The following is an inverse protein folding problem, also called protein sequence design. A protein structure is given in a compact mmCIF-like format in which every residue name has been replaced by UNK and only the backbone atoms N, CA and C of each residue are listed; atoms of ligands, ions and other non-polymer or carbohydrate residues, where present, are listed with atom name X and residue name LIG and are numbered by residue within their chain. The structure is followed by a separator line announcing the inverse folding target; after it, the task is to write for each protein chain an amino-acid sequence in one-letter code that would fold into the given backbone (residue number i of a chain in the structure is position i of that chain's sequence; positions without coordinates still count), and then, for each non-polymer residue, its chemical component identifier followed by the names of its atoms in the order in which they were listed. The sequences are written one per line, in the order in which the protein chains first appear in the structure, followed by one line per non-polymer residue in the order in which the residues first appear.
data_IF_686905012297
#
_entry.id   IF_686905012297
#
_cell.length_a   1.000
_cell.length_b   1.000
_cell.length_c   1.000
_cell.angle_alpha   90.00
_cell.angle_beta   90.00
_cell.angle_gamma   90.00
#
_symmetry.space_group_name_H-M   'P 1'
#
loop_
_entity.id
_entity.type
_entity.pdbx_description
1 polymer ?
#
# COMPACT_ATOMS: atom_id res chain seq x y z
N UNK A 1 46.29 6.69 -24.06
CA UNK A 1 45.06 7.64 -23.91
C UNK A 1 44.09 6.55 -23.41
N UNK A 2 43.67 6.22 -22.05
CA UNK A 2 43.25 5.67 -21.38
C UNK A 2 42.10 6.41 -21.40
N UNK A 3 40.87 6.28 -21.92
CA UNK A 3 39.15 7.01 -21.63
C UNK A 3 38.65 6.75 -20.55
N UNK A 4 39.12 6.50 -19.02
CA UNK A 4 38.13 6.35 -18.20
C UNK A 4 36.72 6.99 -17.97
N UNK A 5 35.66 5.94 -18.80
CA UNK A 5 34.38 6.94 -18.93
C UNK A 5 34.05 6.33 -17.18
N UNK A 6 34.00 7.87 -15.77
CA UNK A 6 33.73 7.16 -15.19
C UNK A 6 32.02 7.23 -15.00
N UNK A 7 31.69 6.15 -15.16
CA UNK A 7 29.88 5.85 -15.08
C UNK A 7 29.36 6.72 -13.44
N UNK A 8 28.77 7.74 -13.88
CA UNK A 8 27.81 8.55 -12.64
C UNK A 8 26.62 7.15 -12.11
N UNK A 9 27.11 7.18 -11.13
CA UNK A 9 26.29 6.27 -10.05
C UNK A 9 25.39 7.21 -10.20
N UNK A 10 24.05 7.17 -10.69
CA UNK A 10 22.72 7.87 -10.05
C UNK A 10 22.63 7.64 -8.65
N UNK A 11 22.28 8.59 -8.14
CA UNK A 11 21.37 8.97 -6.69
C UNK A 11 20.15 8.30 -6.96
N UNK A 12 20.49 7.20 -6.74
CA UNK A 12 18.36 6.39 -6.23
C UNK A 12 18.45 7.27 -4.85
N UNK A 13 18.37 8.63 -5.07
CA UNK A 13 17.30 9.10 -4.16
C UNK A 13 15.79 8.76 -4.59
N UNK A 14 14.91 8.28 -3.21
CA UNK A 14 13.85 8.45 -3.33
C UNK A 14 13.31 9.53 -3.47
N UNK A 15 12.33 9.74 -4.27
CA UNK A 15 11.97 11.25 -4.71
C UNK A 15 11.14 11.40 -3.65
N UNK A 16 11.65 12.40 -3.04
CA UNK A 16 11.30 12.85 -1.57
C UNK A 16 10.08 13.62 -1.81
N UNK A 17 8.80 12.93 -1.14
CA UNK A 17 7.82 13.79 -1.06
C UNK A 17 6.73 14.13 -1.53
N UNK A 18 6.55 14.39 -3.03
CA UNK A 18 5.61 14.35 -4.10
C UNK A 18 4.79 13.32 -4.28
N UNK A 19 3.59 12.99 -3.97
CA UNK A 19 2.74 11.91 -4.43
C UNK A 19 1.35 12.12 -5.48
N UNK A 20 1.72 13.00 -6.61
CA UNK A 20 0.86 13.55 -7.78
C UNK A 20 0.77 12.45 -7.91
N UNK A 21 0.60 11.10 -8.36
CA UNK A 21 0.56 10.40 -9.41
C UNK A 21 0.29 8.83 -8.92
N UNK A 22 -0.77 8.32 -9.01
CA UNK A 22 -0.69 6.78 -8.79
C UNK A 22 -1.26 5.77 -9.51
N UNK A 23 0.07 4.83 -10.06
CA UNK A 23 -0.86 3.76 -10.77
C UNK A 23 -1.28 2.43 -10.08
N UNK A 24 -2.61 2.07 -10.35
CA UNK A 24 -2.60 0.95 -9.78
C UNK A 24 -2.23 -0.41 -10.65
N UNK A 25 -1.69 -1.94 -9.99
CA UNK A 25 -1.73 -2.86 -10.36
C UNK A 25 -2.34 -3.84 -9.47
N UNK A 26 -3.58 -4.79 -10.51
CA UNK A 26 -4.29 -5.58 -10.10
C UNK A 26 -3.21 -6.75 -9.38
N UNK A 27 -3.38 -7.24 -8.13
CA UNK A 27 -2.36 -8.19 -7.33
C UNK A 27 -2.88 -9.77 -7.63
N UNK A 28 -3.65 -9.58 -8.32
CA UNK A 28 -4.44 -11.23 -9.80
C UNK A 28 -3.20 -11.15 -10.64
N UNK A 29 -2.59 -10.19 -11.10
CA UNK A 29 -1.32 -10.36 -12.28
C UNK A 29 -0.54 -10.04 -11.98
N UNK A 30 0.28 -11.04 -12.14
CA UNK A 30 2.10 -10.65 -11.82
C UNK A 30 2.86 -9.97 -13.17
N UNK A 31 1.87 -10.07 -13.93
CA UNK A 31 3.14 -9.34 -15.02
C UNK A 31 2.45 -8.18 -15.00
N UNK A 32 1.13 -7.53 -14.72
CA UNK A 32 0.79 -6.16 -14.29
C UNK A 32 1.63 -5.55 -13.38
N UNK A 33 1.96 -6.49 -12.51
CA UNK A 33 2.68 -6.17 -11.19
C UNK A 33 3.80 -5.73 -11.59
N UNK A 34 4.61 -6.26 -12.41
CA UNK A 34 6.14 -6.30 -12.83
C UNK A 34 6.48 -4.98 -13.41
N UNK A 35 5.41 -5.21 -14.48
CA UNK A 35 5.64 -4.03 -15.42
C UNK A 35 5.29 -2.47 -14.36
N UNK A 36 4.00 -2.41 -13.80
CA UNK A 36 3.77 -1.52 -13.14
C UNK A 36 5.17 -0.43 -12.52
N UNK A 37 6.45 -1.43 -12.49
CA UNK A 37 7.45 -0.82 -11.76
C UNK A 37 8.30 -0.18 -12.66
N UNK A 38 8.26 -0.25 -14.06
CA UNK A 38 8.95 0.35 -15.24
C UNK A 38 8.13 2.28 -15.33
N UNK A 39 7.02 2.48 -15.16
CA UNK A 39 5.78 3.48 -15.64
C UNK A 39 6.62 4.45 -14.57
N UNK A 40 6.10 5.84 -14.85
CA UNK A 40 7.12 7.37 -14.34
C UNK A 40 6.20 7.88 -13.05
N UNK A 41 5.02 6.93 -12.45
CA UNK A 41 4.06 7.27 -11.20
C UNK A 41 5.34 7.31 -9.96
N UNK A 42 4.32 8.28 -9.27
CA UNK A 42 4.91 8.59 -7.75
C UNK A 42 4.81 7.65 -6.65
N UNK A 43 3.65 6.74 -6.99
CA UNK A 43 3.39 5.81 -5.99
C UNK A 43 2.43 4.85 -6.65
N UNK A 44 3.12 3.45 -6.59
CA UNK A 44 2.71 2.12 -7.11
C UNK A 44 1.55 1.71 -6.06
N UNK A 45 0.48 1.56 -6.54
CA UNK A 45 -0.59 0.90 -5.86
C UNK A 45 -0.77 -0.49 -6.45
N UNK A 46 -0.62 -1.81 -5.35
CA UNK A 46 -0.63 -2.94 -5.48
C UNK A 46 -2.53 -2.94 -5.07
N UNK A 47 -3.58 -3.64 -5.73
CA UNK A 47 -4.70 -3.72 -5.34
C UNK A 47 -5.13 -5.47 -5.19
N UNK A 48 -5.60 -5.12 -3.81
CA UNK A 48 -6.40 -6.37 -3.05
C UNK A 48 -7.80 -6.48 -3.43
N UNK A 49 -8.37 -5.44 -3.36
CA UNK A 49 -10.00 -5.14 -3.30
C UNK A 49 -10.48 -5.40 -4.81
N UNK A 50 -11.05 -4.56 -5.82
CA UNK A 50 -11.51 -4.61 -6.37
C UNK A 50 -11.59 -5.21 -7.71
N UNK A 51 -10.43 -5.31 -8.29
CA UNK A 51 -9.72 -5.79 -9.40
C UNK A 51 -8.95 -7.00 -9.05
N UNK A 52 -9.20 -7.69 -7.87
CA UNK A 52 -8.98 -9.60 -7.42
C UNK A 52 -10.38 -9.76 -7.07
N UNK A 53 -10.77 -11.33 -8.23
CA UNK A 53 -11.94 -12.06 -7.78
C UNK A 53 -11.96 -12.73 -6.37
N UNK A 54 -13.52 -12.92 -5.85
CA UNK A 54 -13.73 -13.75 -4.37
C UNK A 54 -12.21 -14.74 -4.34
N UNK A 55 -12.18 -15.95 -5.52
CA UNK A 55 -11.74 -16.56 -5.77
C UNK A 55 -10.14 -16.56 -5.69
N UNK A 56 -9.28 -15.32 -6.10
CA UNK A 56 -8.27 -14.94 -6.39
C UNK A 56 -7.25 -14.50 -5.05
N UNK A 57 -8.35 -14.28 -4.37
CA UNK A 57 -8.09 -13.35 -2.88
C UNK A 57 -6.68 -13.84 -2.37
N UNK A 58 -6.59 -15.28 -1.69
CA UNK A 58 -5.30 -15.62 -1.29
C UNK A 58 -3.65 -15.53 -2.02
N UNK A 59 -4.19 -15.92 -3.48
CA UNK A 59 -3.22 -16.06 -4.20
C UNK A 59 -2.65 -14.82 -4.33
N UNK A 60 -3.81 -13.56 -4.70
CA UNK A 60 -2.70 -12.58 -5.03
C UNK A 60 -2.93 -11.67 -3.95
N UNK A 61 -2.60 -11.83 -2.42
CA UNK A 61 -2.18 -11.34 -1.18
C UNK A 61 -0.73 -12.56 -1.24
N UNK A 62 -0.43 -13.36 -1.69
CA UNK A 62 0.79 -14.00 -1.51
C UNK A 62 1.64 -13.33 -2.46
N UNK A 63 1.04 -12.66 -4.33
CA UNK A 63 1.98 -12.15 -4.98
C UNK A 63 2.15 -10.99 -4.31
N UNK A 64 1.31 -10.10 -3.89
CA UNK A 64 1.80 -8.95 -3.20
C UNK A 64 2.70 -8.68 -2.52
N UNK A 65 2.88 -9.84 -1.26
CA UNK A 65 3.86 -10.14 -0.16
C UNK A 65 4.73 -10.30 -0.54
N UNK A 66 4.91 -11.19 -2.16
CA UNK A 66 6.57 -11.79 -2.87
C UNK A 66 6.84 -10.37 -3.02
N UNK A 67 6.38 -9.81 -4.04
CA UNK A 67 6.17 -8.54 -4.48
C UNK A 67 7.35 -7.41 -3.73
N UNK A 68 6.33 -7.04 -2.80
CA UNK A 68 6.92 -6.43 -1.78
C UNK A 68 8.51 -6.82 -0.88
N UNK A 69 8.59 -8.29 -0.77
CA UNK A 69 9.84 -8.87 -0.18
C UNK A 69 11.22 -8.68 -1.40
N UNK A 70 10.78 -9.15 -2.63
CA UNK A 70 12.04 -9.00 -3.76
C UNK A 70 11.69 -8.72 -4.55
N UNK A 71 10.48 -8.02 -5.06
CA UNK A 71 10.95 -7.00 -5.87
C UNK A 71 10.55 -5.51 -5.79
N UNK A 72 10.43 -5.23 -4.52
CA UNK A 72 9.90 -3.69 -4.42
C UNK A 72 10.42 -2.53 -5.19
N UNK A 73 9.75 -1.33 -5.74
CA UNK A 73 10.65 -0.90 -6.04
C UNK A 73 10.97 0.14 -5.41
N UNK A 74 12.82 0.70 -5.66
CA UNK A 74 13.03 1.35 -4.74
C UNK A 74 12.86 2.88 -4.96
N UNK A 75 12.26 3.55 -6.20
CA UNK A 75 12.41 5.07 -6.49
C UNK A 75 11.02 5.57 -6.12
N UNK A 76 10.07 4.32 -5.46
CA UNK A 76 8.39 4.84 -5.51
C UNK A 76 7.81 4.23 -4.49
N UNK A 77 7.19 5.36 -3.55
CA UNK A 77 5.96 5.16 -2.73
C UNK A 77 5.28 3.89 -3.01
N UNK A 78 5.37 3.06 -2.36
CA UNK A 78 4.58 1.48 -2.38
C UNK A 78 3.13 1.54 -1.60
N UNK A 79 2.23 1.31 -2.04
CA UNK A 79 0.85 1.27 -1.42
C UNK A 79 0.28 -0.27 -1.23
N UNK A 80 -0.29 -0.73 -0.62
CA UNK A 80 -1.31 -1.79 -0.72
C UNK A 80 -2.74 -1.26 -0.79
N UNK A 81 -3.51 -1.88 -1.32
CA UNK A 81 -4.81 -1.26 -1.13
C UNK A 81 -5.61 -2.67 -0.66
N UNK A 82 -6.10 -3.00 0.47
CA UNK A 82 -6.53 -4.08 1.47
C UNK A 82 -8.39 -4.13 1.03
N UNK A 83 -8.55 -5.41 1.38
CA UNK A 83 -10.50 -5.03 1.01
C UNK A 83 -10.56 -4.43 2.05
N UNK A 84 -11.98 -4.15 2.09
CA UNK A 84 -13.00 -3.36 2.60
C UNK A 84 -13.01 -3.74 4.25
N UNK A 85 -12.84 -2.69 5.73
CA UNK A 85 -13.33 -2.81 6.81
C UNK A 85 -14.25 -4.20 6.95
N UNK A 86 -15.02 -4.01 6.45
CA UNK A 86 -16.30 -4.96 7.17
C UNK A 86 -16.53 -6.44 6.07
N UNK A 87 -15.21 -6.56 5.29
CA UNK A 87 -15.07 -7.81 4.08
C UNK A 87 -14.70 -8.95 4.90
N UNK A 88 -14.86 -9.98 4.81
CA UNK A 88 -14.25 -11.19 5.46
C UNK A 88 -12.40 -11.16 5.29
N UNK A 89 -11.73 -10.77 4.21
CA UNK A 89 -10.80 -10.89 3.61
C UNK A 89 -9.56 -10.05 4.91
N UNK A 90 -10.02 -8.60 5.65
CA UNK A 90 -9.17 -7.91 5.76
C UNK A 90 -8.47 -8.26 7.18
N UNK A 91 -9.02 -8.69 8.19
CA UNK A 91 -7.73 -9.58 9.11
C UNK A 91 -6.63 -10.06 8.45
N UNK A 92 -7.01 -10.82 7.19
CA UNK A 92 -5.84 -11.59 6.73
C UNK A 92 -5.12 -11.03 5.35
N UNK A 93 -5.65 -10.06 5.61
CA UNK A 93 -4.91 -8.85 4.43
C UNK A 93 -3.87 -8.09 4.73
N UNK A 94 -4.44 -7.50 6.29
CA UNK A 94 -3.36 -6.98 7.22
C UNK A 94 -2.54 -7.42 7.65
N UNK A 95 -3.07 -8.97 8.24
CA UNK A 95 -1.76 -10.02 8.99
C UNK A 95 -0.87 -10.06 7.72
N UNK A 96 -0.65 -10.38 6.40
CA UNK A 96 0.35 -10.65 5.72
C UNK A 96 0.92 -9.18 5.03
N UNK A 97 0.46 -8.00 5.04
CA UNK A 97 0.94 -6.81 4.32
C UNK A 97 1.21 -6.19 4.62
N UNK A 98 1.62 -5.73 6.62
CA UNK A 98 1.90 -5.67 7.07
C UNK A 98 3.35 -5.95 8.25
N UNK A 99 3.47 -7.35 7.60
CA UNK A 99 4.49 -8.19 7.63
C UNK A 99 5.82 -8.03 6.35
N UNK A 100 4.50 -7.89 5.41
CA UNK A 100 5.55 -7.24 4.14
C UNK A 100 5.85 -6.11 4.17
N UNK A 101 5.48 -4.90 5.10
CA UNK A 101 6.34 -3.61 4.91
C UNK A 101 5.91 -2.52 3.71
N UNK A 102 5.07 -2.67 3.12
CA UNK A 102 4.59 -1.63 2.53
C UNK A 102 5.01 0.22 2.90
N UNK A 103 4.82 1.31 2.18
CA UNK A 103 5.10 2.54 2.84
C UNK A 103 3.23 2.65 3.51
N UNK A 104 2.51 2.45 2.99
CA UNK A 104 1.15 2.45 3.01
C UNK A 104 0.20 1.65 3.16
N UNK A 105 -0.77 1.48 4.56
CA UNK A 105 -2.03 0.50 3.35
C UNK A 105 -3.09 1.57 3.22
N UNK A 106 -3.82 1.28 1.58
CA UNK A 106 -5.07 1.68 1.47
C UNK A 106 -6.53 1.12 2.02
N UNK A 107 -7.39 2.17 2.96
CA UNK A 107 -8.50 1.38 3.21
C UNK A 107 -9.48 1.80 2.42
N UNK A 108 -10.30 1.10 1.49
CA UNK A 108 -11.56 1.64 0.66
C UNK A 108 -12.83 1.94 1.59
N UNK A 109 -13.63 2.37 1.07
CA UNK A 109 -14.94 2.94 1.68
C UNK A 109 -14.98 3.26 2.68
N UNK A 110 -14.02 4.15 3.48
CA UNK A 110 -13.98 4.81 5.00
C UNK A 110 -15.35 5.74 5.08
N UNK A 111 -16.39 5.51 5.93
CA UNK A 111 -16.92 5.86 6.03
C UNK A 111 -17.27 7.17 7.69
N UNK A 112 -16.35 6.27 8.80
CA UNK A 112 -16.38 6.97 10.12
C UNK A 112 -14.89 7.05 10.89
N UNK A 113 -14.92 7.91 11.31
CA UNK A 113 -13.30 8.17 12.43
C UNK A 113 -13.01 6.84 13.07
N UNK A 114 -14.35 6.08 13.66
CA UNK A 114 -14.19 4.56 14.31
C UNK A 114 -13.14 4.18 13.62
N UNK A 115 -13.51 3.66 12.02
CA UNK A 115 -13.04 2.63 11.54
C UNK A 115 -11.53 2.87 11.43
N UNK A 116 -11.23 3.86 11.42
CA UNK A 116 -9.85 4.20 11.11
C UNK A 116 -9.04 3.86 12.15
N UNK A 117 -9.40 4.52 13.43
CA UNK A 117 -8.62 4.04 14.63
C UNK A 117 -8.76 2.54 14.59
N UNK A 118 -10.22 1.96 14.47
CA UNK A 118 -9.61 0.57 14.32
C UNK A 118 -8.75 -0.30 13.63
N UNK A 119 -8.55 0.45 12.47
CA UNK A 119 -7.53 -0.66 11.56
C UNK A 119 -6.09 0.35 12.19
N UNK A 120 -6.04 1.31 12.65
CA UNK A 120 -4.63 1.91 12.95
C UNK A 120 -4.62 1.34 14.25
N UNK A 121 -5.04 0.78 15.37
CA UNK A 121 -4.61 0.03 15.85
C UNK A 121 -4.17 -1.56 16.00
N UNK A 122 -4.77 -1.72 14.93
CA UNK A 122 -5.01 -3.36 14.19
C UNK A 122 -3.09 -3.73 13.35
N UNK A 123 -3.04 -2.80 12.85
CA UNK A 123 -1.71 -2.16 11.89
C UNK A 123 -0.69 -2.61 13.10
N UNK A 124 -0.84 -1.15 14.46
CA UNK A 124 0.43 -1.35 15.29
C UNK A 124 0.22 -2.61 15.94
N UNK A 125 -0.94 -3.36 16.09
CA UNK A 125 -0.65 -4.19 16.99
C UNK A 125 -0.12 -5.57 16.25
N UNK A 126 0.33 -5.48 15.08
CA UNK A 126 0.79 -5.84 14.12
C UNK A 126 2.38 -5.81 13.70
N UNK A 127 2.65 -4.49 13.64
CA UNK A 127 3.65 -4.42 13.52
C UNK A 127 4.83 -4.36 15.25
N UNK A 128 3.74 -4.14 16.38
CA UNK A 128 4.37 -4.69 17.40
C UNK A 128 5.02 -6.31 17.54
N UNK A 129 3.90 -6.86 17.21
CA UNK A 129 4.46 -8.55 16.90
C UNK A 129 5.25 -8.93 15.76
N UNK A 130 5.34 -8.44 14.84
CA UNK A 130 6.13 -8.72 13.76
C UNK A 130 7.90 -8.03 14.01
N UNK A 131 7.89 -7.10 15.56
CA UNK A 131 9.21 -6.18 15.22
C UNK A 131 9.42 -5.01 14.32
N UNK A 132 8.12 -4.51 13.83
CA UNK A 132 8.32 -3.45 12.85
C UNK A 132 8.22 -2.50 13.77
N UNK A 133 8.67 -1.70 13.52
CA UNK A 133 8.49 0.38 14.16
C UNK A 133 7.39 0.42 13.97
N UNK A 134 6.62 1.29 15.14
CA UNK A 134 5.21 1.00 15.37
C UNK A 134 4.75 2.25 14.60
N UNK A 135 3.62 2.60 13.79
CA UNK A 135 3.44 3.45 12.97
C UNK A 135 4.45 3.96 11.72
N UNK A 136 5.24 3.23 11.45
CA UNK A 136 6.17 2.86 10.13
C UNK A 136 5.23 2.82 9.11
N UNK A 137 4.18 2.21 8.82
CA UNK A 137 3.32 1.86 7.70
C UNK A 137 1.72 3.36 8.06
N UNK A 138 2.03 3.86 7.08
CA UNK A 138 0.74 5.25 7.02
C UNK A 138 -0.49 4.27 6.75
N UNK A 139 -1.47 5.10 6.80
CA UNK A 139 -2.84 4.97 6.53
C UNK A 139 -3.44 5.63 5.76
N UNK A 140 -4.01 5.13 4.50
CA UNK A 140 -4.41 5.72 3.88
C UNK A 140 -5.94 5.68 3.44
N UNK A 141 -6.94 6.45 3.86
CA UNK A 141 -8.54 6.53 3.31
C UNK A 141 -8.60 7.08 2.21
N UNK A 142 -9.70 5.90 1.61
CA UNK A 142 -10.46 6.30 0.64
C UNK A 142 -11.94 6.82 0.64
N UNK A 143 -11.98 8.11 0.44
CA UNK A 143 -13.48 8.11 0.77
C UNK A 143 -14.02 8.40 -0.60
N UNK A 144 -15.00 7.78 -0.88
CA UNK A 144 -15.89 7.10 -1.97
C UNK A 144 -17.45 6.96 -1.85
N UNK A 145 -17.61 7.32 -0.72
CA UNK A 145 -19.32 7.55 -0.82
C UNK A 145 -19.94 8.62 0.33
N UNK A 146 -21.27 8.78 -0.53
CA UNK A 146 -22.19 10.02 0.43
C UNK A 146 -21.72 10.39 2.12
N UNK A 147 -21.71 9.31 3.02
CA UNK A 147 -21.35 9.49 4.19
C UNK A 147 -20.00 9.67 4.66
N UNK A 148 -18.98 9.27 3.83
CA UNK A 148 -17.47 8.98 4.20
C UNK A 148 -17.41 11.11 3.50
N UNK A 149 -17.98 11.12 2.90
CA UNK A 149 -17.98 12.73 2.13
C UNK A 149 -18.17 13.77 3.58
N UNK A 150 -19.62 13.37 3.62
CA UNK A 150 -19.80 14.00 5.20
C UNK A 150 -18.97 13.98 6.50
N UNK A 151 -18.23 12.91 6.56
CA UNK A 151 -17.39 12.86 7.71
C UNK A 151 -16.15 12.96 7.34
N UNK A 152 -15.99 13.11 6.51
CA UNK A 152 -14.27 13.75 5.71
C UNK A 152 -13.67 14.23 7.02
N UNK A 153 -13.88 15.12 7.94
CA UNK A 153 -13.00 15.73 8.60
C UNK A 153 -12.82 15.13 9.95
N UNK A 154 -13.88 14.20 10.37
CA UNK A 154 -13.70 13.37 11.31
C UNK A 154 -12.87 11.70 11.10
N UNK A 155 -13.15 11.63 9.48
CA UNK A 155 -11.61 10.83 9.35
C UNK A 155 -10.22 11.10 9.24
N UNK A 156 -10.26 12.88 8.45
CA UNK A 156 -9.09 12.78 8.80
C UNK A 156 -8.39 13.14 10.24
N UNK A 157 -9.11 13.47 11.09
CA UNK A 157 -9.10 13.65 12.45
C UNK A 157 -8.66 12.45 13.33
N UNK A 158 -8.72 11.50 12.72
CA UNK A 158 -8.89 9.70 13.90
C UNK A 158 -7.85 9.47 14.12
N UNK A 159 -6.44 9.68 12.87
CA UNK A 159 -5.15 8.77 13.33
C UNK A 159 -4.31 10.17 13.45
N UNK A 160 -3.91 10.85 13.65
CA UNK A 160 -2.58 12.00 13.49
C UNK A 160 -1.22 11.28 12.95
#
# INVERSE_FOLDING_TARGET
MENSIKGDAGKTGKRSGLKRTSLYASASSPVNMIQAAFYEEDCLVYDLEDSVSAAEKDSARFLVCNALRYHRPKDKYVVVRVNGIYSEYIEEDLEAVVRARPDAIRIPKVEYGKEVKSIASRISEIEKKAGIEEGSIKLWCNIESYMGVLNAREIAMADP
#
